data_IF_257813083641
#
_entry.id   IF_257813083641
#
_cell.length_a   1.000
_cell.length_b   1.000
_cell.length_c   1.000
_cell.angle_alpha   90.00
_cell.angle_beta   90.00
_cell.angle_gamma   90.00
#
_symmetry.space_group_name_H-M   'P 1'
#
loop_
_entity.id
_entity.type
_entity.pdbx_description
1 polymer ?
#
# COMPACT_ATOMS: atom_id res chain seq x y z
N UNK A 1 -82.27 30.82 -0.09
CA UNK A 1 -81.73 31.64 -0.99
C UNK A 1 -80.47 31.93 -0.57
N UNK A 2 -79.85 31.53 -1.46
CA UNK A 2 -78.15 31.10 -0.60
C UNK A 2 -77.09 32.38 -0.61
N UNK A 3 -76.45 32.70 0.48
CA UNK A 3 -75.66 33.90 0.52
C UNK A 3 -74.51 34.48 -0.42
N UNK A 4 -74.03 33.91 -1.24
CA UNK A 4 -73.50 33.46 -2.70
C UNK A 4 -73.53 34.87 -3.22
N UNK A 5 -74.94 35.24 -3.77
CA UNK A 5 -74.81 36.12 -4.36
C UNK A 5 -74.82 37.62 -3.82
N UNK A 6 -74.75 37.90 -2.94
CA UNK A 6 -74.60 38.92 -2.00
C UNK A 6 -73.57 39.59 -1.81
N UNK A 7 -72.41 38.96 -1.98
CA UNK A 7 -70.91 38.88 -1.92
C UNK A 7 -70.42 39.36 -3.85
N UNK A 8 -71.22 38.78 -4.48
CA UNK A 8 -70.85 39.21 -5.67
C UNK A 8 -70.71 40.66 -6.06
N UNK A 9 -72.13 41.26 -5.85
CA UNK A 9 -72.66 42.42 -5.74
C UNK A 9 -71.50 43.55 -5.52
N UNK A 10 -70.62 42.93 -4.26
CA UNK A 10 -70.52 44.43 -3.19
C UNK A 10 -68.78 44.07 -4.07
N UNK A 11 -68.31 43.53 -4.90
CA UNK A 11 -67.16 43.18 -6.09
C UNK A 11 -66.95 43.95 -7.30
N UNK A 12 -68.12 43.91 -7.83
CA UNK A 12 -68.43 44.72 -9.11
C UNK A 12 -68.59 46.33 -8.21
N UNK A 13 -69.26 46.72 -7.65
CA UNK A 13 -69.25 48.10 -6.93
C UNK A 13 -67.85 48.86 -6.87
N UNK A 14 -67.31 47.96 -6.02
CA UNK A 14 -65.89 48.40 -5.34
C UNK A 14 -65.12 48.50 -6.50
N UNK A 15 -65.10 48.26 -7.92
CA UNK A 15 -64.07 47.92 -9.11
C UNK A 15 -64.46 49.18 -9.88
N UNK A 16 -66.02 49.57 -10.25
CA UNK A 16 -66.27 51.26 -10.22
C UNK A 16 -66.15 51.92 -9.31
N UNK A 17 -65.78 51.95 -8.13
CA UNK A 17 -65.50 52.80 -7.66
C UNK A 17 -64.19 53.34 -7.59
N UNK A 18 -63.41 52.58 -8.17
CA UNK A 18 -61.45 52.79 -8.07
C UNK A 18 -61.14 52.96 -9.33
N UNK A 19 -62.09 52.60 -10.70
CA UNK A 19 -61.94 53.27 -11.99
C UNK A 19 -62.21 55.12 -12.37
N UNK A 20 -63.46 55.42 -11.38
CA UNK A 20 -63.66 56.85 -11.23
C UNK A 20 -63.22 57.75 -10.53
N UNK A 21 -61.65 57.04 -10.01
CA UNK A 21 -60.71 58.03 -9.05
C UNK A 21 -59.72 58.31 -10.05
N UNK A 22 -59.44 57.55 -11.29
CA UNK A 22 -58.15 58.31 -12.05
C UNK A 22 -58.79 58.98 -13.10
N UNK A 23 -59.73 59.79 -13.60
CA UNK A 23 -59.98 60.58 -14.37
C UNK A 23 -58.77 61.93 -14.72
N UNK A 24 -57.93 62.19 -15.28
CA UNK A 24 -57.84 63.42 -15.88
C UNK A 24 -57.09 62.90 -17.46
N UNK A 25 -57.69 64.07 -18.40
CA UNK A 25 -57.30 63.92 -19.92
C UNK A 25 -56.18 65.03 -19.78
N UNK A 26 -55.12 64.68 -21.47
CA UNK A 26 -54.69 65.72 -21.85
C UNK A 26 -54.73 67.10 -21.69
N UNK A 27 -53.76 67.97 -21.66
CA UNK A 27 -53.12 69.02 -22.61
C UNK A 27 -51.74 69.64 -22.77
N UNK A 28 -50.85 69.79 -23.85
CA UNK A 28 -49.53 70.11 -23.78
C UNK A 28 -49.40 71.50 -23.84
N UNK A 29 -48.39 71.52 -23.27
CA UNK A 29 -47.43 72.78 -23.81
C UNK A 29 -45.60 72.46 -23.84
N UNK A 30 -44.91 72.15 -24.77
CA UNK A 30 -43.73 73.50 -25.04
C UNK A 30 -42.86 73.68 -23.78
N UNK A 31 -42.06 73.33 -23.64
CA UNK A 31 -40.90 72.89 -24.27
C UNK A 31 -39.24 73.49 -23.77
N UNK A 32 -38.26 72.38 -23.92
CA UNK A 32 -37.08 72.33 -24.20
C UNK A 32 -36.53 73.09 -23.23
N UNK A 33 -35.28 73.43 -22.25
CA UNK A 33 -34.18 73.44 -22.19
C UNK A 33 -33.58 72.32 -21.37
N UNK A 34 -32.79 71.73 -22.02
CA UNK A 34 -31.71 70.51 -21.91
C UNK A 34 -30.84 70.68 -20.92
N UNK A 35 -29.97 70.22 -20.25
CA UNK A 35 -28.49 69.93 -19.76
C UNK A 35 -28.07 68.90 -20.43
N UNK A 36 -27.36 68.97 -21.09
CA UNK A 36 -26.04 67.76 -22.27
C UNK A 36 -26.58 66.43 -21.55
N UNK A 37 -27.27 66.06 -22.91
CA UNK A 37 -27.02 64.53 -22.81
C UNK A 37 -25.55 64.06 -22.93
N UNK A 38 -24.89 63.39 -21.82
CA UNK A 38 -24.03 62.75 -21.82
C UNK A 38 -24.24 61.35 -22.83
N UNK A 39 -24.16 61.31 -23.99
CA UNK A 39 -24.35 59.82 -24.22
C UNK A 39 -23.74 58.34 -23.65
N UNK A 40 -24.00 58.32 -22.78
CA UNK A 40 -23.74 56.78 -22.01
C UNK A 40 -23.80 55.45 -22.72
N UNK A 41 -23.74 54.92 -23.66
CA UNK A 41 -24.79 53.71 -24.30
C UNK A 41 -25.65 53.11 -22.95
N UNK A 42 -26.51 53.03 -23.35
CA UNK A 42 -27.50 52.33 -22.27
C UNK A 42 -27.58 50.82 -22.40
N UNK A 43 -26.88 50.54 -21.44
CA UNK A 43 -26.07 49.23 -21.00
C UNK A 43 -27.69 48.15 -20.53
N UNK A 44 -27.77 47.08 -21.72
CA UNK A 44 -29.10 46.66 -21.44
C UNK A 44 -28.30 45.12 -20.75
N UNK A 45 -29.16 45.51 -19.39
CA UNK A 45 -29.04 45.08 -18.15
C UNK A 45 -29.68 43.58 -18.33
N UNK A 46 -30.43 43.64 -19.03
CA UNK A 46 -31.64 42.42 -19.21
C UNK A 46 -30.66 41.48 -19.68
N UNK A 47 -29.54 41.41 -20.71
CA UNK A 47 -28.30 40.47 -21.31
C UNK A 47 -27.30 40.20 -20.16
N UNK A 48 -27.06 41.48 -19.76
CA UNK A 48 -26.04 41.30 -18.76
C UNK A 48 -26.11 40.76 -17.59
N UNK A 49 -27.39 41.01 -16.87
CA UNK A 49 -27.70 39.80 -15.65
C UNK A 49 -27.22 38.76 -15.98
N UNK A 50 -27.69 37.67 -17.01
CA UNK A 50 -27.37 36.09 -16.74
C UNK A 50 -26.08 36.05 -17.27
N UNK A 51 -25.15 37.22 -17.99
CA UNK A 51 -23.55 36.75 -18.16
C UNK A 51 -22.74 36.84 -16.94
N UNK A 52 -23.61 38.12 -15.84
CA UNK A 52 -22.92 38.31 -14.56
C UNK A 52 -23.06 37.02 -13.38
N UNK A 53 -24.41 36.29 -13.66
CA UNK A 53 -25.08 35.30 -13.25
C UNK A 53 -23.82 34.52 -13.46
N UNK A 54 -23.66 34.07 -14.84
CA UNK A 54 -22.65 32.72 -15.24
C UNK A 54 -21.19 33.17 -14.97
N UNK A 55 -20.67 34.54 -14.95
CA UNK A 55 -19.42 34.41 -14.33
C UNK A 55 -19.41 34.07 -12.93
N UNK A 56 -20.28 35.10 -12.07
CA UNK A 56 -20.14 34.55 -10.67
C UNK A 56 -20.37 33.73 -10.11
N UNK A 57 -21.08 32.33 -10.82
CA UNK A 57 -21.34 31.24 -10.44
C UNK A 57 -19.68 30.24 -11.04
N UNK A 58 -19.29 30.35 -11.73
CA UNK A 58 -17.80 30.28 -12.33
C UNK A 58 -16.96 30.25 -11.52
N UNK A 59 -17.13 31.38 -11.06
CA UNK A 59 -16.17 32.24 -10.19
C UNK A 59 -16.31 31.33 -8.56
N UNK A 60 -17.41 31.70 -8.09
CA UNK A 60 -17.82 30.50 -6.71
C UNK A 60 -17.19 29.12 -7.07
N UNK A 61 -17.52 28.70 -7.88
CA UNK A 61 -17.07 26.94 -8.65
C UNK A 61 -15.70 27.10 -8.30
N UNK A 62 -15.01 27.88 -9.06
CA UNK A 62 -13.61 27.82 -8.57
C UNK A 62 -12.94 27.90 -7.52
N UNK A 63 -13.81 29.02 -6.92
CA UNK A 63 -13.12 29.50 -5.32
C UNK A 63 -13.62 28.30 -4.20
N UNK A 64 -14.89 27.30 -4.43
CA UNK A 64 -15.20 26.28 -4.23
C UNK A 64 -14.52 25.03 -4.46
N UNK A 65 -14.03 24.76 -5.50
CA UNK A 65 -12.88 23.67 -5.76
C UNK A 65 -11.58 24.31 -5.06
N UNK A 66 -10.96 25.36 -5.05
CA UNK A 66 -9.94 25.89 -4.52
C UNK A 66 -10.03 25.52 -2.69
N UNK A 67 -11.44 26.00 -2.27
CA UNK A 67 -11.08 25.56 -1.04
C UNK A 67 -11.51 24.28 -0.62
N UNK A 68 -12.22 23.36 -1.37
CA UNK A 68 -11.95 21.78 -0.91
C UNK A 68 -10.79 21.44 -1.22
N UNK A 69 -9.78 21.62 -2.62
CA UNK A 69 -8.72 21.58 -2.79
C UNK A 69 -7.60 21.74 -1.34
N UNK A 70 -7.78 23.14 -0.92
CA UNK A 70 -7.19 23.73 0.53
C UNK A 70 -7.46 22.75 2.00
N UNK A 71 -8.29 22.23 1.99
CA UNK A 71 -8.81 21.45 3.30
C UNK A 71 -9.63 19.91 2.77
N UNK A 72 -9.03 19.52 1.67
CA UNK A 72 -8.74 18.03 1.10
C UNK A 72 -7.53 18.05 1.83
N UNK A 73 -7.40 17.80 3.56
CA UNK A 73 -6.20 17.35 4.12
C UNK A 73 -5.86 16.17 3.48
N UNK A 74 -4.64 15.43 3.36
CA UNK A 74 -3.84 14.66 2.85
C UNK A 74 -4.99 13.25 3.34
N UNK A 75 -5.72 12.41 2.07
CA UNK A 75 -5.76 11.23 2.07
C UNK A 75 -5.05 10.16 3.48
N UNK A 76 -5.72 9.67 4.20
CA UNK A 76 -5.19 9.81 5.56
C UNK A 76 -4.11 8.25 4.77
N UNK A 77 -2.30 8.37 4.79
CA UNK A 77 -2.14 7.96 4.10
C UNK A 77 -2.03 6.91 4.78
N UNK A 78 -2.55 4.93 4.00
CA UNK A 78 -2.87 4.43 4.41
C UNK A 78 -1.43 3.27 4.38
N UNK A 79 -1.30 2.96 5.71
CA UNK A 79 0.39 2.52 5.92
C UNK A 79 0.34 0.76 5.70
N UNK A 80 0.57 0.32 4.07
CA UNK A 80 0.69 -0.79 3.89
C UNK A 80 1.70 -1.68 4.89
N UNK A 81 0.37 -2.70 5.73
CA UNK A 81 1.01 -3.65 6.30
C UNK A 81 1.11 -4.49 5.48
N UNK A 82 1.59 -6.33 6.28
CA UNK A 82 1.55 -6.96 5.42
C UNK A 82 1.62 -8.23 6.31
N UNK A 83 1.25 -9.52 5.64
CA UNK A 83 1.64 -11.07 6.39
C UNK A 83 1.55 -11.25 5.55
N UNK A 84 2.45 -12.52 6.60
CA UNK A 84 3.05 -14.08 5.47
C UNK A 84 1.67 -15.08 5.87
N UNK A 85 1.54 -15.79 4.94
CA UNK A 85 0.73 -16.81 5.05
C UNK A 85 1.10 -18.23 4.42
N UNK A 86 1.04 -19.50 5.33
CA UNK A 86 2.00 -20.42 4.79
C UNK A 86 1.01 -21.00 4.12
N UNK A 87 1.54 -22.30 3.92
CA UNK A 87 1.02 -23.53 3.16
C UNK A 87 -0.31 -24.30 3.26
N UNK A 88 -0.84 -24.02 4.87
CA UNK A 88 -2.06 -24.28 5.28
C UNK A 88 -3.24 -23.64 4.16
N UNK A 89 -2.89 -22.40 4.20
CA UNK A 89 -3.60 -21.11 3.24
C UNK A 89 -3.86 -21.70 2.01
N UNK A 90 -3.09 -22.42 1.48
CA UNK A 90 -2.55 -22.19 -0.10
C UNK A 90 -2.60 -23.71 -0.66
N UNK A 91 -2.72 -24.89 0.08
CA UNK A 91 -2.26 -26.06 -0.15
C UNK A 91 -3.31 -27.29 0.19
N UNK A 92 -4.44 -25.92 1.06
CA UNK A 92 -5.72 -26.86 1.32
C UNK A 92 -6.40 -26.08 0.74
N UNK A 93 -8.36 -26.75 1.10
CA UNK A 93 -9.05 -26.23 0.20
C UNK A 93 -9.61 -25.37 1.70
N UNK A 94 -10.06 -24.36 1.75
CA UNK A 94 -11.03 -23.67 2.43
C UNK A 94 -12.32 -23.41 2.48
N UNK A 95 -13.38 -23.40 3.04
CA UNK A 95 -14.79 -23.12 3.05
C UNK A 95 -14.81 -21.07 2.37
N UNK A 96 -15.61 -20.97 2.13
CA UNK A 96 -16.21 -19.10 1.94
C UNK A 96 -15.85 -18.89 3.66
N UNK A 97 -16.73 -19.23 4.34
CA UNK A 97 -16.62 -18.44 6.13
C UNK A 97 -15.43 -18.28 6.23
N UNK A 98 -14.28 -19.34 6.45
CA UNK A 98 -12.83 -19.15 6.53
C UNK A 98 -12.10 -18.42 6.13
N UNK A 99 -12.23 -17.88 4.67
CA UNK A 99 -11.53 -16.86 3.90
C UNK A 99 -12.15 -15.34 4.21
N UNK A 100 -13.35 -15.31 4.54
CA UNK A 100 -14.59 -14.51 4.82
C UNK A 100 -13.42 -13.89 6.50
N UNK A 101 -13.44 -14.91 7.30
CA UNK A 101 -13.00 -14.60 8.41
C UNK A 101 -11.68 -14.36 8.28
N UNK A 102 -10.79 -14.49 7.44
CA UNK A 102 -9.56 -13.66 7.82
C UNK A 102 -9.32 -12.93 6.95
N UNK A 103 -10.48 -12.49 5.63
CA UNK A 103 -10.53 -11.31 5.19
C UNK A 103 -11.50 -10.63 6.42
N UNK A 104 -11.57 -10.58 7.51
CA UNK A 104 -12.55 -9.59 8.49
C UNK A 104 -11.29 -9.16 9.54
N UNK A 105 -10.66 -10.54 9.86
CA UNK A 105 -9.23 -10.06 10.30
C UNK A 105 -7.94 -9.16 9.77
N UNK A 106 -8.12 -9.56 8.96
CA UNK A 106 -7.00 -8.23 7.92
C UNK A 106 -7.48 -7.51 8.25
N UNK A 107 -8.87 -6.80 7.91
CA UNK A 107 -9.15 -5.40 7.98
C UNK A 107 -9.10 -5.09 9.43
N UNK A 108 -9.39 -5.90 10.57
CA UNK A 108 -8.85 -5.24 11.60
C UNK A 108 -7.64 -4.87 12.00
N UNK A 109 -6.74 -5.49 11.19
CA UNK A 109 -5.46 -5.51 11.89
C UNK A 109 -4.72 -3.92 10.58
N UNK A 110 -5.76 -3.62 9.86
CA UNK A 110 -5.15 -2.84 8.78
C UNK A 110 -4.48 -3.41 7.81
N UNK A 111 -4.30 -5.30 7.32
CA UNK A 111 -3.10 -5.53 6.49
C UNK A 111 -3.98 -5.40 5.15
N UNK A 112 -3.37 -5.19 4.00
CA UNK A 112 -3.66 -4.77 2.94
C UNK A 112 -3.03 -5.50 2.10
N UNK A 113 -1.62 -6.24 2.54
CA UNK A 113 -0.82 -7.20 1.21
C UNK A 113 -1.00 -8.32 2.14
N UNK A 114 -0.94 -9.38 1.50
CA UNK A 114 -0.90 -10.82 1.63
C UNK A 114 0.61 -11.47 0.96
N UNK A 115 1.90 -12.13 1.59
CA UNK A 115 2.79 -13.05 1.11
C UNK A 115 2.28 -14.21 1.52
N UNK A 116 1.87 -14.83 0.26
CA UNK A 116 0.93 -16.52 0.63
C UNK A 116 2.06 -17.38 -0.41
N UNK A 117 2.13 -18.65 0.81
CA UNK A 117 3.53 -19.64 0.26
C UNK A 117 2.72 -19.89 -0.92
N UNK A 118 3.41 -19.81 -2.06
CA UNK A 118 2.95 -20.68 -3.64
C UNK A 118 4.19 -22.01 -3.53
N UNK A 119 5.53 -21.65 -3.51
CA UNK A 119 6.66 -23.13 -3.51
C UNK A 119 8.12 -22.48 -3.45
N UNK A 120 8.13 -23.60 -3.23
CA UNK A 120 10.02 -23.13 -2.76
C UNK A 120 10.66 -24.43 -3.64
N UNK A 121 12.01 -23.64 -4.29
CA UNK A 121 12.47 -24.63 -5.58
C UNK A 121 13.35 -25.92 -4.75
N UNK A 122 12.89 -26.77 -4.88
CA UNK A 122 13.57 -28.17 -4.67
C UNK A 122 15.25 -27.91 -5.43
N UNK A 123 16.12 -28.99 -4.68
CA UNK A 123 17.32 -29.40 -5.22
C UNK A 123 17.16 -29.50 -6.37
N UNK A 124 16.51 -30.40 -7.43
CA UNK A 124 16.52 -30.65 -8.37
C UNK A 124 15.38 -29.74 -9.59
N UNK A 125 15.58 -28.78 -9.02
CA UNK A 125 14.72 -27.74 -9.83
C UNK A 125 12.99 -28.16 -10.37
N UNK A 126 12.99 -29.04 -9.61
CA UNK A 126 11.18 -28.68 -9.39
C UNK A 126 11.10 -27.87 -8.27
N UNK A 127 9.29 -27.22 -8.60
CA UNK A 127 8.62 -26.70 -7.44
C UNK A 127 8.14 -27.41 -6.88
N UNK A 128 8.12 -27.19 -5.37
CA UNK A 128 7.97 -28.31 -3.81
C UNK A 128 6.10 -28.19 -4.09
N UNK A 129 5.80 -29.13 -3.63
CA UNK A 129 4.20 -29.52 -3.70
C UNK A 129 3.99 -29.92 -2.27
N UNK A 130 3.25 -30.91 -2.01
CA UNK A 130 2.95 -31.49 -0.99
C UNK A 130 3.89 -32.63 -0.10
N UNK A 131 3.67 -32.50 1.26
CA UNK A 131 5.15 -33.23 1.85
C UNK A 131 5.45 -34.64 1.15
N UNK A 132 4.14 -35.09 2.02
CA UNK A 132 3.85 -36.52 1.92
C UNK A 132 3.44 -37.37 0.47
N UNK A 133 3.51 -36.33 -1.19
CA UNK A 133 2.94 -36.17 -2.25
C UNK A 133 4.46 -37.02 -2.95
N UNK A 134 4.31 -36.96 -4.03
CA UNK A 134 5.59 -36.46 -5.33
C UNK A 134 6.88 -35.32 -4.60
N UNK A 135 5.94 -34.58 -4.01
CA UNK A 135 6.16 -33.10 -3.49
C UNK A 135 6.88 -32.06 -4.45
N UNK A 136 5.77 -32.27 -5.79
CA UNK A 136 5.80 -31.44 -7.20
C UNK A 136 4.68 -30.51 -6.68
N UNK A 137 4.83 -29.07 -7.40
CA UNK A 137 4.01 -28.16 -7.28
C UNK A 137 2.34 -28.45 -7.86
N UNK A 138 2.37 -29.23 -9.14
CA UNK A 138 0.89 -29.94 -9.55
C UNK A 138 0.05 -30.83 -8.67
N UNK A 139 0.73 -30.89 -7.65
CA UNK A 139 -0.21 -31.35 -6.55
C UNK A 139 -0.89 -30.50 -6.05
N UNK A 140 -0.54 -29.38 -5.72
CA UNK A 140 -1.72 -28.30 -4.76
C UNK A 140 -1.62 -27.14 -5.67
N UNK A 141 -1.14 -27.18 -7.50
CA UNK A 141 -1.32 -26.09 -8.12
C UNK A 141 -3.25 -25.65 -8.25
N UNK A 142 -4.19 -27.17 -7.90
CA UNK A 142 -5.34 -26.40 -8.27
C UNK A 142 -5.91 -25.51 -7.24
N UNK A 143 -5.38 -25.99 -5.82
CA UNK A 143 -5.86 -25.56 -4.53
C UNK A 143 -5.15 -24.22 -3.95
N UNK A 144 -3.93 -23.95 -4.96
CA UNK A 144 -3.09 -22.45 -4.75
C UNK A 144 -3.89 -21.50 -5.81
N UNK A 145 -4.72 -21.60 -7.00
CA UNK A 145 -5.05 -21.06 -7.84
C UNK A 145 -6.73 -20.77 -6.95
N UNK A 146 -7.22 -21.87 -6.43
CA UNK A 146 -8.41 -22.10 -6.17
C UNK A 146 -8.71 -20.75 -4.74
N UNK A 147 -7.26 -21.32 -3.65
CA UNK A 147 -7.49 -19.84 -2.75
C UNK A 147 -7.33 -18.39 -3.39
N UNK A 148 -6.61 -18.02 -4.11
CA UNK A 148 -6.34 -16.64 -4.83
C UNK A 148 -7.46 -16.27 -5.12
N UNK A 149 -8.19 -17.00 -5.90
CA UNK A 149 -9.76 -16.62 -6.73
C UNK A 149 -10.76 -16.46 -5.56
N UNK A 150 -10.65 -17.58 -4.75
CA UNK A 150 -11.70 -17.17 -3.50
C UNK A 150 -11.01 -15.91 -2.48
N UNK A 151 -9.61 -15.23 -1.84
CA UNK A 151 -9.50 -14.18 -2.13
C UNK A 151 -10.06 -12.90 -2.30
N UNK A 152 -9.94 -12.90 -3.49
CA UNK A 152 -9.51 -11.97 -4.80
C UNK A 152 -11.15 -11.44 -4.92
N UNK A 153 -11.92 -12.73 -4.57
CA UNK A 153 -13.74 -12.38 -4.71
C UNK A 153 -14.17 -11.57 -3.36
N UNK A 154 -13.64 -12.45 -1.88
CA UNK A 154 -14.02 -11.99 -0.70
C UNK A 154 -13.11 -10.15 -0.80
N UNK A 155 -12.31 -9.79 -1.08
CA UNK A 155 -11.32 -8.75 -1.06
C UNK A 155 -10.26 -8.59 -2.23
N UNK A 156 -10.80 -7.69 -2.75
CA UNK A 156 -10.16 -7.38 -4.17
C UNK A 156 -9.40 -6.34 -3.81
N UNK A 157 -9.25 -5.74 -2.77
CA UNK A 157 -8.37 -4.60 -2.50
C UNK A 157 -6.89 -5.35 -2.17
N UNK A 158 -7.07 -6.13 -1.40
CA UNK A 158 -5.94 -7.02 -0.83
C UNK A 158 -4.92 -7.11 -1.97
N UNK A 159 -3.77 -6.94 -2.15
CA UNK A 159 -2.38 -7.13 -2.71
C UNK A 159 -2.12 -8.49 -2.48
N UNK A 160 -1.88 -9.18 -3.36
CA UNK A 160 -1.86 -11.08 -3.14
C UNK A 160 -0.61 -11.14 -3.80
N UNK A 161 0.71 -11.57 -2.58
CA UNK A 161 2.30 -11.73 -3.30
C UNK A 161 2.13 -13.44 -3.42
N UNK A 162 2.50 -14.13 -4.63
CA UNK A 162 2.84 -15.40 -4.72
C UNK A 162 4.16 -15.63 -3.70
N UNK A 163 4.29 -16.28 -3.07
CA UNK A 163 5.86 -16.56 -2.84
C UNK A 163 6.64 -17.64 -3.03
N UNK A 164 8.10 -17.42 -3.69
CA UNK A 164 8.48 -18.34 -4.47
C UNK A 164 9.83 -18.60 -3.51
N UNK A 165 10.08 -19.22 -2.54
CA UNK A 165 11.30 -19.59 -1.82
C UNK A 165 12.30 -20.33 -2.70
N UNK A 166 13.98 -19.87 -2.83
CA UNK A 166 14.87 -20.63 -3.58
C UNK A 166 16.17 -20.51 -2.33
N UNK A 167 16.64 -21.74 -2.00
CA UNK A 167 18.04 -21.70 -1.52
C UNK A 167 18.76 -21.37 -2.41
N UNK A 168 19.74 -20.80 -2.39
CA UNK A 168 20.88 -19.75 -3.21
C UNK A 168 21.91 -20.61 -3.07
N UNK A 169 22.38 -21.08 -1.89
CA UNK A 169 23.68 -21.99 -1.72
C UNK A 169 23.19 -23.66 -1.66
N UNK A 170 24.32 -24.21 -2.16
CA UNK A 170 24.61 -26.13 -1.91
C UNK A 170 25.82 -26.11 -1.62
N UNK A 171 25.82 -26.38 0.03
CA UNK A 171 26.80 -27.33 0.88
C UNK A 171 27.90 -26.93 0.32
N UNK A 172 29.21 -27.75 -0.22
CA UNK A 172 30.73 -28.12 0.08
C UNK A 172 30.76 -26.63 -1.07
N UNK A 173 30.58 -26.22 -2.22
CA UNK A 173 30.79 -25.31 -3.02
C UNK A 173 29.98 -25.05 -4.26
N UNK A 174 28.87 -25.11 -4.10
CA UNK A 174 27.82 -24.77 -4.87
C UNK A 174 26.92 -24.06 -4.72
N UNK A 175 27.06 -22.70 -5.85
CA UNK A 175 26.12 -21.49 -5.87
C UNK A 175 24.94 -22.14 -6.91
N UNK A 176 23.24 -21.86 -6.45
CA UNK A 176 22.43 -21.73 -7.29
C UNK A 176 22.06 -20.74 -8.83
N UNK A 177 21.88 -19.69 -7.95
CA UNK A 177 22.13 -18.18 -8.85
C UNK A 177 22.43 -18.05 -9.91
N UNK A 178 24.11 -18.57 -10.33
CA UNK A 178 25.12 -18.37 -11.38
C UNK A 178 24.54 -19.49 -12.57
N UNK A 179 23.22 -20.49 -12.09
CA UNK A 179 22.71 -21.09 -13.17
C UNK A 179 21.92 -21.01 -13.57
N UNK A 180 21.85 -20.44 -15.19
CA UNK A 180 20.53 -20.32 -16.08
C UNK A 180 19.48 -21.15 -16.31
N UNK A 181 19.58 -21.95 -15.95
CA UNK A 181 18.45 -23.06 -15.29
C UNK A 181 17.42 -22.74 -14.34
N UNK A 182 18.10 -22.08 -13.00
CA UNK A 182 17.72 -21.71 -12.19
C UNK A 182 16.78 -20.72 -12.14
N UNK A 183 17.22 -19.62 -12.92
CA UNK A 183 17.41 -18.46 -13.41
C UNK A 183 15.78 -18.61 -14.83
N UNK A 184 15.88 -19.38 -15.54
CA UNK A 184 14.81 -19.78 -16.58
C UNK A 184 13.94 -20.39 -15.70
N UNK A 185 13.78 -21.46 -14.80
CA UNK A 185 12.84 -21.83 -14.31
C UNK A 185 11.96 -20.62 -13.10
N UNK A 186 12.82 -19.97 -12.32
CA UNK A 186 12.03 -19.05 -11.65
C UNK A 186 11.59 -18.41 -12.50
N UNK A 187 11.65 -17.48 -13.64
CA UNK A 187 11.31 -16.38 -14.20
C UNK A 187 10.08 -16.72 -15.01
N UNK A 188 10.17 -18.23 -15.41
CA UNK A 188 9.20 -19.23 -15.70
C UNK A 188 7.51 -19.15 -15.20
N UNK A 189 8.40 -19.55 -13.92
CA UNK A 189 7.04 -19.96 -12.60
C UNK A 189 6.41 -19.13 -12.30
N UNK A 190 7.51 -17.67 -11.50
CA UNK A 190 6.85 -16.24 -11.46
C UNK A 190 5.57 -15.75 -12.12
N UNK A 191 6.23 -15.95 -13.80
CA UNK A 191 5.48 -15.97 -15.10
C UNK A 191 3.85 -16.40 -14.66
N UNK A 192 3.82 -18.04 -14.15
CA UNK A 192 2.54 -18.90 -14.14
C UNK A 192 2.00 -17.79 -12.83
N UNK A 193 2.30 -18.10 -12.16
CA UNK A 193 1.60 -17.35 -10.44
C UNK A 193 0.72 -16.11 -11.09
N UNK A 194 1.62 -14.86 -11.76
CA UNK A 194 0.83 -13.82 -11.89
C UNK A 194 -0.19 -13.73 -13.24
N UNK A 195 0.37 -14.81 -13.94
CA UNK A 195 -0.72 -14.69 -15.29
C UNK A 195 -1.79 -16.24 -15.21
N UNK A 196 -1.86 -17.25 -14.78
CA UNK A 196 -2.36 -18.67 -14.62
C UNK A 196 -3.24 -18.67 -12.90
N UNK A 197 -2.12 -18.25 -12.16
CA UNK A 197 -2.80 -18.34 -10.36
C UNK A 197 -3.74 -17.40 -10.01
N UNK A 198 -3.76 -16.49 -10.69
CA UNK A 198 -4.35 -15.37 -10.17
C UNK A 198 -3.84 -14.09 -9.25
N UNK A 199 -2.69 -14.64 -9.50
CA UNK A 199 -1.77 -13.60 -7.62
C UNK A 199 -1.76 -12.29 -8.59
N UNK A 200 -1.28 -11.20 -7.83
CA UNK A 200 -1.04 -9.50 -8.44
C UNK A 200 0.07 -9.37 -8.49
N UNK A 201 0.99 -10.17 -8.06
CA UNK A 201 2.37 -10.33 -7.49
C UNK A 201 3.43 -11.40 -7.43
N UNK A 202 4.53 -11.22 -7.55
CA UNK A 202 5.46 -12.35 -7.03
C UNK A 202 6.23 -11.35 -5.64
N UNK A 203 6.24 -12.58 -4.72
CA UNK A 203 7.59 -12.04 -3.72
C UNK A 203 9.32 -13.25 -3.77
N UNK A 204 10.16 -12.77 -3.76
CA UNK A 204 11.37 -13.60 -4.35
C UNK A 204 12.10 -13.61 -2.83
N UNK A 205 11.98 -14.80 -2.13
CA UNK A 205 12.50 -15.12 -0.66
C UNK A 205 13.80 -15.78 -1.09
N UNK A 206 15.04 -15.29 -1.09
CA UNK A 206 16.13 -15.99 -1.79
C UNK A 206 17.48 -16.03 -0.41
N UNK A 207 17.73 -16.98 -0.30
CA UNK A 207 18.38 -17.37 1.20
C UNK A 207 19.78 -18.53 0.50
N UNK A 208 20.92 -17.65 1.53
CA UNK A 208 21.61 -16.55 1.61
C UNK A 208 21.21 -15.95 0.56
N UNK A 209 22.09 -14.67 0.38
CA UNK A 209 22.35 -13.66 -0.86
C UNK A 209 23.33 -12.76 -0.27
N UNK A 210 24.58 -12.67 -0.68
CA UNK A 210 26.01 -11.61 -0.24
C UNK A 210 25.59 -10.27 -0.64
N UNK A 211 26.47 -9.53 -0.10
CA UNK A 211 26.50 -8.35 -0.73
C UNK A 211 27.64 -8.24 -2.17
N UNK A 212 27.23 -7.28 -2.93
CA UNK A 212 27.44 -7.47 -4.71
C UNK A 212 27.39 -8.59 -5.33
N UNK A 213 26.47 -9.33 -4.66
CA UNK A 213 25.82 -10.65 -5.82
C UNK A 213 25.22 -10.21 -7.33
N UNK A 214 26.01 -10.26 -8.00
CA UNK A 214 25.55 -9.73 -9.32
C UNK A 214 24.31 -10.77 -9.91
N UNK A 215 24.42 -12.40 -9.38
CA UNK A 215 23.64 -13.74 -10.19
C UNK A 215 21.85 -13.08 -9.51
N UNK A 216 22.26 -12.26 -8.64
CA UNK A 216 20.46 -12.30 -7.94
C UNK A 216 19.65 -10.76 -8.47
N UNK A 217 20.81 -9.94 -9.00
CA UNK A 217 20.39 -9.16 -9.17
C UNK A 217 20.00 -9.47 -10.78
N UNK A 218 20.57 -10.57 -11.68
CA UNK A 218 20.06 -11.11 -12.75
C UNK A 218 18.57 -12.19 -12.82
N UNK A 219 18.74 -12.72 -11.91
CA UNK A 219 17.28 -13.10 -10.91
C UNK A 219 16.27 -12.38 -10.85
N UNK A 220 16.71 -10.99 -10.46
CA UNK A 220 15.26 -10.28 -10.05
C UNK A 220 15.03 -9.58 -11.61
N UNK A 221 16.20 -9.21 -12.49
CA UNK A 221 15.74 -8.90 -13.68
C UNK A 221 14.89 -9.94 -14.71
N UNK A 222 15.31 -10.83 -14.55
CA UNK A 222 14.45 -11.98 -15.35
C UNK A 222 13.06 -12.16 -14.90
N UNK A 223 12.81 -11.86 -13.77
CA UNK A 223 11.57 -12.35 -13.19
C UNK A 223 10.57 -11.10 -13.30
N UNK A 224 11.45 -9.77 -13.37
CA UNK A 224 10.24 -8.93 -14.08
C UNK A 224 10.20 -8.78 -15.59
N UNK A 225 11.04 -9.11 -15.99
CA UNK A 225 11.17 -9.46 -17.64
C UNK A 225 9.66 -10.05 -18.00
N UNK A 226 9.77 -11.72 -17.06
CA UNK A 226 8.86 -12.59 -17.35
C UNK A 226 7.19 -12.40 -17.01
N UNK A 227 7.01 -11.53 -15.76
CA UNK A 227 5.91 -10.93 -15.24
C UNK A 227 5.15 -10.14 -15.80
N UNK A 228 5.99 -9.29 -16.26
CA UNK A 228 6.14 -7.56 -17.18
C UNK A 228 5.75 -6.39 -16.08
N UNK A 229 5.49 -5.26 -16.62
CA UNK A 229 5.71 -4.23 -15.72
C UNK A 229 3.94 -3.88 -14.94
N UNK A 230 3.21 -4.62 -15.69
CA UNK A 230 1.91 -4.02 -15.09
C UNK A 230 1.60 -5.37 -13.59
N UNK A 231 2.71 -6.45 -13.29
CA UNK A 231 2.72 -7.19 -12.27
C UNK A 231 3.60 -6.74 -11.66
N UNK A 232 3.27 -7.02 -9.71
CA UNK A 232 3.93 -6.83 -8.56
C UNK A 232 5.06 -7.54 -8.73
N UNK A 233 6.37 -6.65 -8.40
CA UNK A 233 7.31 -7.89 -7.52
C UNK A 233 7.74 -7.12 -6.43
N UNK A 234 7.91 -7.79 -5.55
CA UNK A 234 8.49 -7.74 -4.25
C UNK A 234 9.72 -8.56 -4.10
N UNK A 235 10.64 -8.74 -3.70
CA UNK A 235 11.84 -9.24 -2.43
C UNK A 235 12.07 -9.13 -1.12
N UNK A 236 12.03 -10.02 -0.65
CA UNK A 236 12.69 -10.17 0.54
C UNK A 236 13.89 -10.40 0.55
N UNK A 237 14.77 -9.41 1.52
CA UNK A 237 16.51 -9.17 1.75
C UNK A 237 16.57 -9.46 3.38
N UNK A 238 17.71 -10.11 3.26
CA UNK A 238 18.45 -9.79 4.56
C UNK A 238 18.57 -8.79 5.09
N UNK A 239 18.75 -8.87 6.64
CA UNK A 239 19.33 -8.20 7.28
C UNK A 239 20.20 -7.66 7.16
N UNK A 240 21.02 -6.51 7.33
CA UNK A 240 22.42 -6.51 7.61
C UNK A 240 22.95 -7.05 9.14
N UNK A 241 23.48 -8.26 8.70
CA UNK A 241 23.56 -8.92 10.23
C UNK A 241 24.20 -8.35 10.87
N UNK A 242 25.97 -8.31 10.75
CA UNK A 242 27.13 -7.64 11.07
C UNK A 242 27.32 -6.20 10.62
N UNK A 243 26.30 -5.19 10.92
CA UNK A 243 26.47 -3.98 10.80
C UNK A 243 28.21 -3.39 10.71
N UNK A 244 28.63 -2.47 10.49
CA UNK A 244 29.99 -2.11 10.85
C UNK A 244 30.35 -0.74 11.70
N UNK A 245 29.07 -0.53 12.84
CA UNK A 245 29.14 0.61 13.13
C UNK A 245 28.86 0.80 14.50
N UNK A 246 30.09 1.06 15.93
CA UNK A 246 30.34 0.61 16.56
C UNK A 246 28.97 0.54 17.82
N UNK A 247 28.65 0.96 17.76
CA UNK A 247 27.32 1.26 18.57
C UNK A 247 26.22 0.28 18.67
N UNK A 248 26.12 -0.70 17.32
CA UNK A 248 24.71 -1.31 16.87
C UNK A 248 25.64 -2.89 17.58
N UNK A 249 24.45 -3.43 18.02
CA UNK A 249 24.45 -4.65 19.03
C UNK A 249 24.83 -6.14 17.50
N UNK A 250 25.62 -6.53 18.07
CA UNK A 250 26.16 -7.92 17.15
C UNK A 250 26.24 -9.04 18.10
N UNK A 251 26.28 -10.19 17.28
CA UNK A 251 26.57 -10.97 17.57
C UNK A 251 28.11 -11.82 17.27
N UNK A 252 28.77 -12.57 18.07
CA UNK A 252 29.78 -13.34 17.18
C UNK A 252 29.87 -14.74 16.46
N UNK A 253 28.76 -15.13 17.08
CA UNK A 253 27.99 -16.32 16.07
C UNK A 253 27.60 -16.03 14.60
N UNK A 254 27.75 -14.43 14.10
CA UNK A 254 27.87 -14.88 12.43
C UNK A 254 28.90 -13.87 12.36
N UNK A 255 29.51 -14.98 11.09
CA UNK A 255 30.39 -14.25 10.36
C UNK A 255 30.45 -12.51 10.46
N UNK A 256 31.98 -12.15 10.22
CA UNK A 256 31.64 -10.69 10.29
C UNK A 256 31.63 -10.03 8.57
N UNK A 257 31.62 -9.11 8.35
CA UNK A 257 30.88 -8.71 7.30
C UNK A 257 30.08 -8.93 6.13
N UNK A 258 28.90 -9.60 6.87
CA UNK A 258 27.55 -10.43 6.32
C UNK A 258 26.08 -8.83 6.49
N UNK A 259 27.10 -7.85 6.13
CA UNK A 259 25.91 -6.36 5.91
C UNK A 259 26.56 -6.30 4.61
N UNK A 260 25.03 -5.52 4.00
CA UNK A 260 25.25 -5.24 2.61
C UNK A 260 25.57 -3.54 2.46
N UNK A 261 26.49 -3.55 1.40
CA UNK A 261 27.03 -1.98 1.11
C UNK A 261 25.88 -1.01 0.41
N UNK A 262 26.01 -0.18 0.95
CA UNK A 262 24.91 1.29 0.64
C UNK A 262 24.78 1.15 -0.79
N UNK A 263 25.56 0.91 -1.79
CA UNK A 263 25.97 0.78 -3.39
C UNK A 263 25.17 -0.48 -3.48
N UNK A 264 25.13 -1.28 -3.39
CA UNK A 264 24.50 -2.93 -3.29
C UNK A 264 23.07 -2.89 -3.15
N UNK A 265 22.66 -2.43 -1.77
CA UNK A 265 21.04 -1.93 -1.53
C UNK A 265 20.87 -1.02 -2.89
N UNK A 266 20.99 -0.35 -2.94
CA UNK A 266 20.52 0.78 -3.94
C UNK A 266 20.27 0.04 -5.37
N UNK A 267 21.59 -0.72 -5.95
CA UNK A 267 21.49 -1.06 -7.06
C UNK A 267 20.33 -2.66 -7.10
N UNK A 268 19.79 -3.02 -5.59
CA UNK A 268 18.44 -3.78 -5.34
C UNK A 268 17.75 -2.76 -6.16
N UNK A 269 17.64 -1.95 -5.17
CA UNK A 269 16.26 -1.10 -5.48
C UNK A 269 16.24 -0.37 -6.56
N UNK A 270 17.13 -0.70 -7.46
CA UNK A 270 17.10 -0.04 -9.06
C UNK A 270 16.97 -1.30 -9.84
N UNK A 271 16.31 -2.53 -9.67
CA UNK A 271 15.93 -2.99 -10.34
C UNK A 271 14.24 -3.82 -10.68
N UNK A 272 13.77 -2.50 -10.44
CA UNK A 272 12.39 -1.87 -11.02
C UNK A 272 11.22 -2.84 -10.14
N UNK A 273 11.70 -3.71 -8.83
CA UNK A 273 11.14 -4.23 -7.76
C UNK A 273 9.89 -2.90 -7.40
N UNK A 274 8.34 -3.19 -7.20
CA UNK A 274 7.83 -2.62 -6.64
C UNK A 274 8.01 -2.65 -4.50
N UNK A 275 8.34 -3.63 -4.41
CA UNK A 275 8.32 -3.11 -2.75
C UNK A 275 9.86 -4.28 -2.56
N UNK A 276 10.54 -4.04 -1.42
CA UNK A 276 11.53 -4.17 -0.50
C UNK A 276 11.05 -4.83 1.04
N UNK A 277 11.29 -6.21 1.87
CA UNK A 277 10.97 -6.28 2.85
C UNK A 277 12.70 -6.88 3.41
N UNK A 278 12.98 -6.01 4.48
CA UNK A 278 13.84 -6.24 5.21
C UNK A 278 13.75 -7.19 6.14
N UNK A 279 14.30 -8.54 5.85
CA UNK A 279 13.98 -9.25 6.83
C UNK A 279 14.49 -9.67 8.28
N UNK A 280 14.13 -7.98 9.56
CA UNK A 280 14.42 -7.84 10.68
C UNK A 280 14.61 -8.91 11.85
N UNK A 281 15.28 -10.62 11.34
CA UNK A 281 14.98 -11.12 12.65
C UNK A 281 16.21 -12.20 12.27
N UNK A 282 16.00 -13.03 13.23
CA UNK A 282 17.39 -14.14 13.07
C UNK A 282 18.78 -13.27 13.31
N UNK A 283 18.03 -12.32 14.57
CA UNK A 283 19.26 -11.78 14.98
C UNK A 283 20.69 -12.50 15.88
N UNK A 284 19.96 -13.67 16.55
CA UNK A 284 21.22 -13.91 17.15
C UNK A 284 21.34 -13.42 18.55
N UNK A 285 20.60 -11.88 18.95
CA UNK A 285 20.90 -10.75 20.37
C UNK A 285 19.99 -12.01 21.39
N UNK A 286 20.33 -11.56 22.29
CA UNK A 286 19.78 -12.27 23.51
C UNK A 286 19.18 -11.29 24.75
N UNK A 287 18.82 -9.45 24.36
CA UNK A 287 18.16 -8.56 24.82
C UNK A 287 17.31 -8.10 24.18
N UNK A 288 15.79 -7.92 24.50
CA UNK A 288 15.08 -6.86 24.09
C UNK A 288 15.62 -5.70 23.06
N UNK A 289 16.50 -4.83 24.06
CA UNK A 289 16.74 -3.78 23.95
C UNK A 289 18.17 -3.72 22.25
N UNK A 290 18.80 -4.75 23.02
CA UNK A 290 19.96 -4.95 21.51
C UNK A 290 19.15 -4.96 20.41
N UNK A 291 17.87 -6.34 20.01
CA UNK A 291 17.16 -6.31 18.93
C UNK A 291 17.06 -5.06 18.64
N UNK A 292 16.06 -4.53 19.99
CA UNK A 292 15.12 -2.39 19.06
C UNK A 292 16.33 -2.08 18.31
N UNK A 293 17.43 -1.93 19.01
CA UNK A 293 18.73 -0.68 18.94
C UNK A 293 19.31 -1.35 17.33
N UNK A 294 19.26 -3.17 16.83
CA UNK A 294 19.40 -3.39 15.62
C UNK A 294 18.38 -3.44 14.85
N UNK A 295 17.32 -3.14 14.89
CA UNK A 295 15.83 -2.89 13.77
C UNK A 295 16.33 -1.54 14.11
N UNK A 296 16.39 -0.55 14.58
CA UNK A 296 16.78 0.65 14.28
C UNK A 296 17.77 0.61 13.55
N UNK A 297 18.72 0.65 13.38
CA UNK A 297 19.36 0.81 12.53
C UNK A 297 19.37 -0.31 11.28
N UNK A 298 18.63 -1.32 10.85
CA UNK A 298 18.47 -1.69 9.82
C UNK A 298 17.50 -0.41 9.01
N UNK A 299 16.48 -0.38 9.61
CA UNK A 299 15.17 0.11 9.48
C UNK A 299 16.35 1.93 8.66
N UNK A 300 16.68 2.53 9.35
CA UNK A 300 17.71 3.71 9.39
C UNK A 300 18.13 3.23 7.88
N UNK A 301 18.96 2.10 7.63
CA UNK A 301 20.51 1.90 6.45
C UNK A 301 19.54 1.64 5.77
N UNK A 302 18.15 0.73 5.36
CA UNK A 302 17.94 0.98 3.89
C UNK A 302 17.02 2.22 3.95
N UNK A 303 16.43 3.25 4.45
CA UNK A 303 15.57 4.32 4.95
C UNK A 303 16.56 4.74 4.06
N UNK A 304 17.90 5.25 4.40
CA UNK A 304 18.88 6.48 3.96
C UNK A 304 19.14 6.09 2.52
N UNK A 305 19.25 4.54 2.14
CA UNK A 305 19.44 4.28 1.18
C UNK A 305 18.61 4.62 0.04
N UNK A 306 17.67 4.51 0.19
CA UNK A 306 16.17 4.99 -0.52
C UNK A 306 16.25 6.18 -0.64
N UNK A 307 16.25 7.55 0.46
CA UNK A 307 16.43 8.78 0.03
C UNK A 307 17.57 8.74 -0.50
N UNK A 308 18.71 8.71 -0.95
CA UNK A 308 19.73 8.60 -1.39
C UNK A 308 19.68 8.74 -2.92
N UNK A 309 18.55 8.14 -3.59
CA UNK A 309 18.28 7.25 -4.80
C UNK A 309 17.45 8.96 -5.44
N UNK A 310 17.12 9.46 -4.61
CA UNK A 310 15.75 10.21 -5.06
C UNK A 310 15.07 9.76 -5.77
N UNK A 311 13.30 10.02 -5.79
CA UNK A 311 12.45 9.65 -6.89
C UNK A 311 12.40 8.26 -7.28
N UNK A 312 12.54 7.47 -6.64
CA UNK A 312 12.00 6.12 -6.98
C UNK A 312 10.57 5.69 -6.22
N UNK A 313 9.65 5.08 -7.22
CA UNK A 313 8.34 4.72 -6.18
C UNK A 313 8.99 3.17 -6.49
N UNK A 314 8.97 3.14 -4.87
CA UNK A 314 9.65 1.82 -4.09
C UNK A 314 8.85 1.58 -2.63
N UNK A 315 7.98 0.42 -2.32
CA UNK A 315 7.54 0.62 -0.93
C UNK A 315 9.01 -0.19 -0.41
N UNK A 316 9.15 0.09 0.96
CA UNK A 316 9.82 -0.16 1.80
C UNK A 316 9.30 -1.04 2.81
N UNK A 317 9.12 -2.19 3.32
CA UNK A 317 8.29 -2.25 4.90
C UNK A 317 9.79 -2.91 5.69
N UNK A 318 9.29 -3.18 7.01
CA UNK A 318 10.61 -3.82 7.80
C UNK A 318 9.68 -5.02 8.48
N UNK A 319 10.07 -6.18 8.18
CA UNK A 319 9.52 -7.41 8.81
C UNK A 319 10.04 -7.71 10.32
N UNK A 320 8.48 -8.17 10.67
CA UNK A 320 8.39 -8.19 12.17
C UNK A 320 8.11 -9.71 12.53
N UNK A 321 8.86 -10.03 13.55
CA UNK A 321 8.86 -11.61 13.87
C UNK A 321 7.53 -11.89 14.49
N UNK A 322 7.14 -12.85 14.76
CA UNK A 322 5.79 -13.56 15.17
C UNK A 322 6.20 -14.98 15.57
N UNK A 323 7.61 -15.79 15.10
CA UNK A 323 7.11 -17.18 15.13
C UNK A 323 8.09 -17.50 16.12
N UNK A 324 7.91 -19.27 16.48
CA UNK A 324 8.34 -19.68 17.45
C UNK A 324 9.64 -19.73 17.61
N UNK A 325 10.89 -19.91 18.67
CA UNK A 325 11.66 -19.54 18.85
C UNK A 325 12.78 -20.62 18.47
N UNK A 326 13.72 -20.36 17.42
CA UNK A 326 14.56 -21.36 16.74
C UNK A 326 16.01 -20.79 17.15
N UNK A 327 16.21 -21.47 18.43
CA UNK A 327 17.85 -20.59 19.34
C UNK A 327 19.08 -21.71 18.54
N UNK A 328 20.00 -20.93 18.49
CA UNK A 328 20.72 -19.49 19.14
C UNK A 328 20.10 -18.55 17.73
N UNK A 329 19.47 -18.79 16.83
CA UNK A 329 19.11 -17.42 15.75
C UNK A 329 18.01 -17.24 15.87
N UNK A 330 17.16 -17.12 16.32
CA UNK A 330 15.54 -16.64 17.07
C UNK A 330 14.77 -16.70 18.27
N UNK A 331 14.91 -15.98 19.28
CA UNK A 331 14.10 -16.19 20.36
C UNK A 331 12.94 -15.64 20.46
N UNK A 332 11.56 -15.54 20.42
CA UNK A 332 10.59 -14.88 20.21
C UNK A 332 10.10 -14.20 22.11
N UNK A 333 11.26 -14.50 22.85
CA UNK A 333 11.41 -13.85 24.12
C UNK A 333 12.02 -12.08 23.81
N UNK A 334 12.92 -12.33 22.66
CA UNK A 334 13.87 -11.24 22.93
C UNK A 334 13.33 -10.67 21.49
N UNK A 335 13.08 -11.24 20.15
CA UNK A 335 13.12 -10.74 19.02
C UNK A 335 11.35 -10.66 18.94
N UNK A 336 10.47 -9.97 19.76
CA UNK A 336 9.09 -9.43 20.24
C UNK A 336 8.80 -7.99 18.72
N UNK A 337 7.29 -8.20 18.52
CA UNK A 337 6.92 -7.50 18.09
C UNK A 337 6.92 -6.18 18.58
N UNK A 338 6.54 -5.94 19.93
CA UNK A 338 6.91 -4.55 20.43
C UNK A 338 8.68 -4.35 20.58
N UNK A 339 9.33 -4.84 20.84
CA UNK A 339 10.81 -4.89 20.67
C UNK A 339 11.05 -4.49 18.90
N UNK A 340 10.64 -4.92 18.22
CA UNK A 340 10.68 -4.55 16.77
C UNK A 340 9.97 -3.21 16.37
N UNK A 341 8.95 -3.24 16.53
CA UNK A 341 8.11 -1.83 16.43
C UNK A 341 8.78 -0.65 17.06
N UNK A 342 9.66 -0.88 18.33
CA UNK A 342 10.37 0.58 19.25
C UNK A 342 11.51 0.93 18.16
N UNK A 343 12.29 -0.33 17.65
CA UNK A 343 13.46 -0.19 16.74
C UNK A 343 12.79 0.47 15.48
N UNK A 344 11.98 0.00 15.52
CA UNK A 344 11.15 0.71 13.54
C UNK A 344 11.50 1.95 13.61
N UNK A 345 9.93 2.39 14.85
CA UNK A 345 9.92 4.13 14.62
C UNK A 345 11.29 5.01 15.54
N UNK A 346 12.18 4.20 16.63
CA UNK A 346 13.74 4.77 16.44
C UNK A 346 14.30 5.22 14.84
N UNK A 347 14.00 3.88 14.46
CA UNK A 347 14.88 4.09 13.34
C UNK A 347 14.60 5.56 12.37
N UNK A 348 13.15 4.99 12.09
CA UNK A 348 12.31 5.98 11.39
C UNK A 348 12.67 7.52 11.69
N UNK A 349 12.83 8.22 12.95
CA UNK A 349 13.16 9.13 13.85
C UNK A 349 14.50 9.77 13.58
N UNK A 350 15.44 8.60 13.21
CA UNK A 350 16.40 9.48 12.50
C UNK A 350 16.71 9.41 11.04
N UNK A 351 15.86 9.48 10.18
CA UNK A 351 15.46 9.70 8.64
C UNK A 351 15.04 10.94 8.68
N UNK A 352 15.48 11.53 7.64
CA UNK A 352 15.14 13.53 6.74
C UNK A 352 14.50 13.01 5.75
N UNK A 353 12.97 11.91 5.99
CA UNK A 353 12.06 11.46 5.12
C UNK A 353 11.37 10.24 5.49
N UNK A 354 9.82 10.40 5.52
CA UNK A 354 9.29 9.33 5.71
C UNK A 354 9.40 8.45 4.77
N UNK A 355 10.62 7.20 4.19
CA UNK A 355 10.54 6.38 3.17
C UNK A 355 9.91 4.88 4.00
N UNK A 356 9.82 4.68 5.08
CA UNK A 356 9.27 3.41 5.37
C UNK A 356 7.87 3.52 5.42
N UNK A 357 7.05 2.21 4.35
CA UNK A 357 5.34 2.42 4.08
C UNK A 357 5.06 1.73 5.23
N UNK A 358 5.11 0.91 5.99
CA UNK A 358 5.09 -0.43 6.33
C UNK A 358 5.40 -1.49 7.24
N UNK A 359 5.38 -2.58 8.03
CA UNK A 359 5.69 -3.16 8.46
C UNK A 359 4.96 -4.77 7.83
N UNK A 360 5.85 -5.75 8.22
CA UNK A 360 5.50 -7.40 7.07
C UNK A 360 5.39 -7.82 8.54
N UNK A 361 4.61 -8.73 8.78
CA UNK A 361 4.81 -9.87 9.81
C UNK A 361 4.82 -10.94 9.56
N UNK A 362 5.84 -11.24 10.02
CA UNK A 362 6.63 -12.79 9.41
C UNK A 362 6.36 -13.50 10.93
N UNK A 363 5.23 -14.21 11.37
CA UNK A 363 4.18 -14.88 10.13
C UNK A 363 2.86 -15.41 10.87
N UNK A 364 2.06 -15.27 10.33
CA UNK A 364 0.15 -15.62 10.73
C UNK A 364 0.27 -16.67 11.80
N UNK A 365 0.81 -17.34 11.31
CA UNK A 365 0.56 -18.71 11.81
C UNK A 365 1.65 -19.10 13.60
N UNK A 366 2.25 -17.72 13.81
CA UNK A 366 2.54 -17.81 15.51
C UNK A 366 2.37 -16.46 15.53
N UNK A 367 1.13 -15.76 15.13
CA UNK A 367 0.49 -14.80 15.82
C UNK A 367 -0.39 -14.90 16.91
N UNK A 368 -0.46 -14.77 18.10
CA UNK A 368 -1.47 -14.95 19.57
C UNK A 368 -1.87 -13.17 19.09
N UNK A 369 -2.70 -14.11 20.65
CA UNK A 369 -4.22 -12.76 20.18
C UNK A 369 -2.93 -11.33 20.90
N UNK A 370 -2.20 -11.71 21.92
CA UNK A 370 -1.84 -10.93 22.80
C UNK A 370 -0.85 -9.89 21.75
N UNK A 371 -0.11 -11.11 20.68
CA UNK A 371 0.95 -10.57 19.65
C UNK A 371 0.29 -9.52 18.80
N UNK A 372 -0.83 -10.06 18.63
CA UNK A 372 -1.96 -9.33 17.65
C UNK A 372 -2.25 -8.02 18.32
N UNK A 373 -2.64 -7.73 19.70
CA UNK A 373 -2.88 -6.35 20.28
C UNK A 373 -1.41 -5.55 20.56
N UNK A 374 -0.67 -6.42 20.95
CA UNK A 374 0.91 -5.51 21.28
C UNK A 374 0.61 -4.60 19.54
N UNK A 375 0.79 -5.07 18.54
CA UNK A 375 0.88 -4.85 17.49
C UNK A 375 -0.08 -3.56 17.09
N UNK A 376 -1.62 -3.63 17.49
CA UNK A 376 -2.54 -2.97 17.52
C UNK A 376 -2.56 -1.84 18.05
N UNK A 377 -1.95 -1.33 19.40
CA UNK A 377 -1.28 -0.47 20.27
C UNK A 377 -0.23 -0.03 19.68
N UNK A 378 0.34 -0.53 19.42
CA UNK A 378 1.63 -0.41 19.19
C UNK A 378 2.14 0.24 17.65
N UNK A 379 0.95 0.14 16.73
CA UNK A 379 1.77 0.85 15.39
C UNK A 379 0.05 1.40 14.74
N UNK A 380 -0.90 1.12 15.05
CA UNK A 380 -1.85 1.73 14.28
C UNK A 380 -2.22 2.65 15.10
N UNK A 381 -2.42 2.39 17.03
CA UNK A 381 -3.37 3.09 17.52
C UNK A 381 -2.06 4.37 17.74
N UNK A 382 -2.26 5.55 17.26
CA UNK A 382 -0.96 6.44 17.44
C UNK A 382 -1.16 7.44 18.68
#
# INVERSE_FOLDING_TARGET
>A
MSRARERQKRRIEQRKARDAMSGRNKKRTRSHLAPAQSDLPEINLNFLRPVLLLLSSGLFMAFMIILVGLFAGDEPVFVPNALWLDSSWTYQSHDDEAVQDLVNHLRDYQITILYAKVSELNFDATWTGLPQGRNQFDEVRETVRAFAAQLKSAAPDIQLYGVLSIRADLDADGYRLDDPVILERTAQFASQVVHSYGYDGVMLVIEPVWDGDTYYLDMIRAVRESIGDQKLLAVAVPPDWTPLVSDVPITDLIAPNTVWSQEYKQRVMLTLIDQLVVQAYNSYLTTQSDYAAWVAYQTQAYGQAVIDLQQISLQILIGVPAYESIPPAHDANIETITAALIGIKQGESNLTAPVINGIAIYAEWGMTETQWQSFKSGWLEK
#
